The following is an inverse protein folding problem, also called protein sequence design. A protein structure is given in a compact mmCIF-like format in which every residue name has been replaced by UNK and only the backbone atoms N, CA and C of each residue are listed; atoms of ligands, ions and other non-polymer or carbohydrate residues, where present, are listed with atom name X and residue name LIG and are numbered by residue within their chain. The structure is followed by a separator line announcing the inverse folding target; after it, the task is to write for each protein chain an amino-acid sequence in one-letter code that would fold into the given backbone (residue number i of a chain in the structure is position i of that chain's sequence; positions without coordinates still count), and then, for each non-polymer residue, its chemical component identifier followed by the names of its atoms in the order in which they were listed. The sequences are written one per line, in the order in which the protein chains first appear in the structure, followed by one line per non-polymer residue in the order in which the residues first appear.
data_IF_988417964563
#
_entry.id   IF_988417964563
#
_cell.length_a   1.000
_cell.length_b   1.000
_cell.length_c   1.000
_cell.angle_alpha   90.00
_cell.angle_beta   90.00
_cell.angle_gamma   90.00
#
_symmetry.space_group_name_H-M   'P 1'
#
loop_
_entity.id
_entity.type
_entity.pdbx_description
1 polymer ?
#
# COMPACT_ATOMS: atom_id res chain seq x y z
N UNK A 1 -6.17 -35.60 1.26
CA UNK A 1 -6.81 -33.71 1.12
C UNK A 1 -6.97 -33.83 2.48
N UNK A 2 -6.13 -32.52 3.10
CA UNK A 2 -6.55 -32.48 4.35
C UNK A 2 -7.28 -31.51 4.52
N UNK A 3 -8.76 -31.69 4.54
CA UNK A 3 -9.43 -30.51 4.67
C UNK A 3 -9.13 -29.37 5.12
N UNK A 4 -9.14 -27.69 4.64
CA UNK A 4 -9.15 -26.59 5.47
C UNK A 4 -9.70 -25.99 6.78
N UNK A 5 -9.26 -26.03 8.01
CA UNK A 5 -10.23 -26.00 9.40
C UNK A 5 -11.32 -24.98 8.75
N UNK A 6 -12.50 -25.23 9.23
CA UNK A 6 -13.74 -24.43 9.31
C UNK A 6 -13.07 -23.29 10.07
N UNK A 7 -12.48 -22.84 10.74
CA UNK A 7 -12.25 -21.98 11.30
C UNK A 7 -11.68 -20.65 10.43
N UNK A 8 -11.05 -21.02 9.21
CA UNK A 8 -10.08 -20.51 8.74
C UNK A 8 -11.29 -19.30 7.54
N UNK A 9 -12.81 -20.47 6.97
CA UNK A 9 -13.77 -19.91 6.25
C UNK A 9 -14.71 -18.96 7.04
N UNK A 10 -14.90 -19.26 8.75
CA UNK A 10 -15.84 -18.17 9.21
C UNK A 10 -14.99 -16.83 9.65
N UNK A 11 -13.73 -16.67 9.52
CA UNK A 11 -12.51 -15.95 9.57
C UNK A 11 -12.90 -15.03 8.49
N UNK A 12 -12.30 -15.10 7.26
CA UNK A 12 -12.52 -14.52 6.06
C UNK A 12 -14.28 -13.95 5.55
N UNK A 13 -15.49 -14.51 5.93
CA UNK A 13 -16.50 -14.65 6.60
C UNK A 13 -16.71 -12.82 7.49
N UNK A 14 -16.23 -13.35 8.24
CA UNK A 14 -15.92 -11.99 9.49
C UNK A 14 -15.34 -11.19 9.10
N UNK A 15 -14.39 -10.93 8.65
CA UNK A 15 -13.66 -9.85 7.79
C UNK A 15 -14.74 -9.16 6.70
N UNK A 16 -14.85 -9.99 5.51
CA UNK A 16 -16.34 -9.55 4.72
C UNK A 16 -17.11 -8.89 5.44
N UNK A 17 -17.97 -9.42 6.14
CA UNK A 17 -19.08 -8.67 6.86
C UNK A 17 -18.63 -7.40 7.99
N UNK A 18 -17.32 -7.84 8.13
CA UNK A 18 -16.86 -6.23 9.35
C UNK A 18 -16.25 -5.30 8.09
N UNK A 19 -15.99 -5.90 6.84
CA UNK A 19 -15.19 -4.66 5.55
C UNK A 19 -16.80 -3.67 5.18
N UNK A 20 -18.12 -4.79 5.30
CA UNK A 20 -18.92 -3.53 4.92
C UNK A 20 -19.56 -2.56 5.70
N UNK A 21 -19.74 -2.68 7.00
CA UNK A 21 -20.40 -1.74 7.66
C UNK A 21 -19.37 -1.26 9.05
N UNK A 22 -18.15 -1.03 8.50
CA UNK A 22 -16.96 -0.54 9.88
C UNK A 22 -17.56 1.05 10.39
N UNK A 23 -18.38 1.79 9.04
CA UNK A 23 -18.14 2.99 9.40
C UNK A 23 -20.02 3.37 9.11
N UNK A 24 -21.10 3.46 10.48
CA UNK A 24 -22.30 3.38 9.49
C UNK A 24 -22.55 5.02 8.97
N UNK A 25 -21.98 6.01 9.47
CA UNK A 25 -22.89 7.28 8.65
C UNK A 25 -21.32 7.37 7.53
N UNK A 26 -21.08 7.16 6.87
CA UNK A 26 -19.84 6.91 5.55
C UNK A 26 -20.10 5.98 4.48
N UNK A 27 -19.87 6.55 3.23
CA UNK A 27 -20.46 5.44 1.90
C UNK A 27 -18.95 5.52 1.48
N UNK A 28 -18.08 4.36 0.71
CA UNK A 28 -16.67 4.58 -0.33
C UNK A 28 -17.68 5.20 -1.65
N UNK A 29 -17.12 6.27 -2.34
CA UNK A 29 -17.52 6.53 -3.44
C UNK A 29 -15.86 6.61 -4.24
N UNK A 30 -15.63 6.94 -5.66
CA UNK A 30 -14.46 6.89 -6.24
C UNK A 30 -14.54 8.19 -6.75
N UNK A 31 -13.47 8.81 -7.08
CA UNK A 31 -13.29 10.06 -7.97
C UNK A 31 -12.40 9.51 -9.30
N UNK A 32 -12.76 9.81 -10.14
CA UNK A 32 -12.24 9.23 -11.63
C UNK A 32 -11.29 10.20 -12.27
N UNK A 33 -10.17 9.71 -13.19
CA UNK A 33 -8.86 10.36 -13.79
C UNK A 33 -9.51 10.41 -15.06
N UNK A 34 -8.40 10.78 -15.65
CA UNK A 34 -8.50 11.19 -17.01
C UNK A 34 -8.73 9.69 -17.83
N UNK A 35 -8.71 8.57 -17.01
CA UNK A 35 -8.25 7.25 -17.98
C UNK A 35 -9.26 6.39 -16.82
N UNK A 36 -10.24 5.36 -17.49
CA UNK A 36 -11.37 4.81 -16.76
C UNK A 36 -10.59 3.92 -15.22
N UNK A 37 -9.38 3.25 -15.90
CA UNK A 37 -8.76 2.70 -14.70
C UNK A 37 -7.99 3.41 -14.12
N UNK A 38 -8.03 4.53 -13.29
CA UNK A 38 -7.89 5.32 -12.94
C UNK A 38 -8.85 5.94 -12.08
N UNK A 39 -9.15 5.38 -11.08
CA UNK A 39 -10.51 5.12 -9.63
C UNK A 39 -9.99 5.49 -8.32
N UNK A 40 -9.81 6.59 -7.64
CA UNK A 40 -9.74 7.12 -6.51
C UNK A 40 -10.88 6.65 -5.86
N UNK A 41 -10.16 5.96 -4.42
CA UNK A 41 -11.33 5.67 -3.20
C UNK A 41 -11.39 6.99 -2.46
N UNK A 42 -12.46 7.28 -2.25
CA UNK A 42 -12.89 7.92 -1.16
C UNK A 42 -13.95 7.69 -0.13
N UNK A 43 -13.85 8.49 0.94
CA UNK A 43 -14.77 8.03 1.40
C UNK A 43 -15.72 9.55 2.03
N UNK A 44 -17.15 9.29 1.64
CA UNK A 44 -18.29 10.25 2.24
C UNK A 44 -18.89 10.13 3.49
N UNK A 45 -18.52 11.00 4.22
CA UNK A 45 -18.71 11.42 5.42
C UNK A 45 -20.04 12.13 6.00
N UNK A 46 -20.94 11.25 6.23
CA UNK A 46 -22.46 12.45 6.28
C UNK A 46 -21.97 13.21 8.25
N UNK A 47 -22.53 13.83 7.87
CA UNK A 47 -22.42 15.11 8.92
C UNK A 47 -23.75 14.97 9.92
N UNK A 48 -24.04 15.12 11.21
CA UNK A 48 -25.25 15.58 11.57
C UNK A 48 -25.49 16.69 11.70
N UNK A 49 -26.70 17.45 11.52
CA UNK A 49 -27.38 18.80 11.30
C UNK A 49 -27.10 19.27 12.84
N UNK A 50 -26.59 20.75 12.64
CA UNK A 50 -26.56 21.68 13.47
C UNK A 50 -27.71 21.83 14.32
N UNK A 51 -28.06 21.89 15.55
CA UNK A 51 -29.18 21.87 16.52
C UNK A 51 -29.56 23.23 16.27
N UNK A 52 -31.11 23.83 16.39
CA UNK A 52 -31.27 25.13 16.16
C UNK A 52 -30.92 26.04 17.91
N UNK A 53 -30.37 26.88 17.69
CA UNK A 53 -29.70 27.00 19.03
C UNK A 53 -30.69 28.84 19.37
N UNK A 54 -31.27 28.83 20.30
CA UNK A 54 -32.17 30.23 21.17
C UNK A 54 -33.22 30.15 19.76
N UNK A 55 -33.81 29.44 18.82
CA UNK A 55 -35.50 30.18 18.18
C UNK A 55 -34.58 30.03 16.42
N UNK A 56 -33.54 30.01 16.16
CA UNK A 56 -32.86 29.96 14.88
C UNK A 56 -33.46 28.65 14.07
N UNK A 57 -32.99 28.30 13.11
CA UNK A 57 -33.38 27.02 12.31
C UNK A 57 -31.95 26.05 12.34
N UNK A 58 -32.55 24.65 12.23
CA UNK A 58 -31.97 23.82 12.19
C UNK A 58 -30.85 23.79 11.13
N UNK A 59 -29.51 24.04 10.74
CA UNK A 59 -28.48 24.01 9.79
C UNK A 59 -27.81 22.81 9.31
N UNK A 60 -28.40 22.39 8.16
CA UNK A 60 -27.86 21.37 7.23
C UNK A 60 -26.63 21.14 7.11
N UNK A 61 -25.27 20.54 7.27
CA UNK A 61 -23.95 20.06 7.56
C UNK A 61 -23.78 19.43 6.00
N UNK A 62 -23.24 19.73 5.26
CA UNK A 62 -22.64 19.11 4.27
C UNK A 62 -21.77 17.88 4.70
N UNK A 63 -21.44 16.77 3.54
CA UNK A 63 -21.17 15.95 3.78
C UNK A 63 -19.46 16.14 3.41
N UNK A 64 -18.39 15.01 4.26
CA UNK A 64 -17.05 15.61 4.62
C UNK A 64 -16.38 14.50 3.52
N UNK A 65 -15.80 14.61 2.66
CA UNK A 65 -14.86 13.88 1.47
C UNK A 65 -13.56 13.36 2.19
N UNK A 66 -13.52 12.37 1.96
CA UNK A 66 -11.63 11.76 2.67
C UNK A 66 -11.15 10.87 1.99
N UNK A 67 -9.92 10.88 1.50
CA UNK A 67 -9.07 9.88 0.95
C UNK A 67 -9.38 8.58 1.78
N UNK A 68 -9.56 7.19 1.50
CA UNK A 68 -10.43 6.14 1.92
C UNK A 68 -8.98 4.94 1.57
N UNK A 69 -8.00 4.89 2.99
CA UNK A 69 -6.97 4.08 2.73
C UNK A 69 -7.18 2.32 2.55
N UNK A 70 -8.46 2.45 3.18
CA UNK A 70 -9.01 0.97 3.17
C UNK A 70 -8.74 -0.14 1.82
N UNK A 71 -8.70 0.58 0.70
CA UNK A 71 -8.86 -0.40 -0.74
C UNK A 71 -10.12 -1.08 -0.61
N UNK A 72 -10.66 -1.63 -1.33
CA UNK A 72 -11.30 -2.67 -1.43
C UNK A 72 -12.02 -3.32 -0.43
N UNK A 73 -11.81 -3.39 0.94
CA UNK A 73 -11.79 -3.58 2.11
C UNK A 73 -13.14 -3.41 2.63
N UNK A 74 -13.77 -2.19 1.86
CA UNK A 74 -15.12 -1.60 2.41
C UNK A 74 -15.75 -1.26 1.16
N UNK A 75 -15.38 -1.55 0.07
CA UNK A 75 -16.64 -1.89 -0.84
C UNK A 75 -17.16 -2.92 -0.81
N UNK A 76 -18.66 -2.65 -0.60
CA UNK A 76 -19.77 -3.58 -0.57
C UNK A 76 -19.85 -4.45 -1.55
N UNK A 77 -19.49 -4.35 -2.51
CA UNK A 77 -19.44 -4.59 -4.07
C UNK A 77 -18.36 -5.69 -4.49
N UNK A 78 -17.26 -5.38 -3.53
CA UNK A 78 -15.84 -6.53 -3.94
C UNK A 78 -16.26 -7.71 -2.80
N UNK A 79 -16.17 -8.79 -3.22
CA UNK A 79 -15.80 -9.91 -2.34
C UNK A 79 -14.54 -9.93 -2.30
N UNK A 80 -14.19 -10.12 -0.98
CA UNK A 80 -12.40 -10.57 -0.43
C UNK A 80 -12.09 -12.29 0.08
N UNK A 81 -11.35 -12.50 -0.86
CA UNK A 81 -11.06 -13.77 -0.67
C UNK A 81 -9.49 -13.73 -0.76
N UNK A 82 -8.91 -14.01 0.91
CA UNK A 82 -7.54 -13.60 0.81
C UNK A 82 -6.40 -14.02 0.47
N UNK A 83 -6.85 -15.63 0.09
CA UNK A 83 -6.53 -16.74 -1.04
C UNK A 83 -5.83 -16.06 -2.02
N UNK A 84 -7.10 -15.46 -2.51
CA UNK A 84 -6.70 -15.19 -4.10
C UNK A 84 -6.34 -13.95 -4.18
N UNK A 85 -5.87 -13.08 -3.09
CA UNK A 85 -5.28 -11.74 -3.15
C UNK A 85 -6.35 -10.82 -3.53
N UNK A 86 -5.62 -9.57 -3.87
CA UNK A 86 -6.70 -8.60 -4.49
C UNK A 86 -6.40 -8.30 -6.29
N UNK A 87 -7.19 -7.59 -6.60
CA UNK A 87 -7.11 -7.03 -7.91
C UNK A 87 -5.62 -6.33 -8.28
N UNK A 88 -5.36 -6.82 -9.48
CA UNK A 88 -3.98 -5.95 -10.23
C UNK A 88 -4.69 -4.53 -10.36
N UNK A 89 -4.61 -3.55 -9.65
CA UNK A 89 -4.58 -2.16 -9.94
C UNK A 89 -4.03 -1.21 -11.09
N UNK A 90 -2.78 -1.84 -10.60
CA UNK A 90 -1.71 -1.10 -11.75
C UNK A 90 -1.05 -2.16 -12.59
N UNK A 91 -1.73 -3.20 -13.05
CA UNK A 91 -1.21 -4.32 -14.01
C UNK A 91 -0.66 -3.34 -15.51
N UNK A 92 -2.07 -2.74 -16.02
CA UNK A 92 -2.16 -2.53 -17.18
C UNK A 92 -1.04 -1.30 -17.09
N UNK A 93 -0.91 0.15 -16.62
CA UNK A 93 -0.42 0.69 -16.29
C UNK A 93 1.45 0.30 -16.28
N UNK A 94 1.87 -0.36 -15.52
CA UNK A 94 3.48 -1.20 -15.60
C UNK A 94 3.29 -1.40 -17.18
N UNK A 95 2.46 -2.27 -17.37
CA UNK A 95 2.72 -3.11 -19.06
C UNK A 95 3.08 -1.87 -19.75
N UNK A 96 2.13 -1.05 -19.88
CA UNK A 96 1.81 -0.43 -20.90
C UNK A 96 2.64 0.72 -20.85
N UNK A 97 4.07 0.66 -20.31
CA UNK A 97 5.42 1.20 -20.75
C UNK A 97 6.58 0.65 -20.88
N UNK A 98 6.22 -0.67 -21.23
CA UNK A 98 6.96 -1.62 -22.51
C UNK A 98 8.25 -1.66 -21.81
N UNK A 99 9.20 -1.28 -20.48
CA UNK A 99 10.26 -1.08 -20.12
C UNK A 99 10.26 -2.25 -19.14
N UNK A 100 9.81 -2.60 -18.52
CA UNK A 100 9.50 -4.08 -18.12
C UNK A 100 9.29 -5.57 -18.82
N UNK A 101 10.22 -6.40 -17.96
CA UNK A 101 9.83 -8.18 -18.61
C UNK A 101 9.53 -8.91 -17.38
N UNK A 102 8.85 -10.00 -17.77
CA UNK A 102 8.19 -11.06 -16.63
C UNK A 102 9.56 -11.99 -16.72
N UNK A 103 10.08 -12.10 -15.52
CA UNK A 103 11.35 -13.52 -15.74
C UNK A 103 10.59 -14.47 -15.34
N UNK A 104 11.27 -15.42 -16.10
CA UNK A 104 10.90 -17.23 -16.09
C UNK A 104 11.41 -17.93 -14.51
N UNK A 105 11.95 -17.48 -13.95
CA UNK A 105 12.05 -17.71 -12.29
C UNK A 105 12.78 -15.97 -11.53
N UNK A 106 12.40 -16.83 -10.45
CA UNK A 106 13.40 -16.13 -9.45
C UNK A 106 14.78 -16.07 -9.48
N UNK A 107 15.07 -14.56 -9.56
CA UNK A 107 16.20 -14.73 -9.06
C UNK A 107 17.20 -14.84 -8.21
N UNK A 108 16.08 -14.86 -6.88
CA UNK A 108 17.12 -14.51 -5.71
C UNK A 108 17.62 -16.68 -5.42
N UNK A 109 18.33 -16.59 -5.01
CA UNK A 109 18.86 -18.16 -4.68
C UNK A 109 17.69 -18.74 -3.59
N UNK A 110 18.05 -17.66 -2.01
CA UNK A 110 16.67 -18.19 -1.42
C UNK A 110 14.86 -18.01 -1.84
N UNK A 111 14.76 -17.11 -3.10
CA UNK A 111 13.18 -17.82 -3.03
C UNK A 111 13.16 -18.68 -3.84
N UNK A 112 14.19 -18.96 -5.01
CA UNK A 112 14.47 -20.41 -5.42
C UNK A 112 13.97 -21.59 -4.30
N UNK A 113 14.60 -21.59 -3.23
CA UNK A 113 15.42 -22.76 -2.43
C UNK A 113 13.68 -22.52 -1.73
N UNK A 114 13.39 -21.68 -1.39
CA UNK A 114 11.67 -21.88 -0.97
C UNK A 114 10.84 -22.15 -1.79
N UNK A 115 10.39 -21.89 -2.94
CA UNK A 115 9.89 -22.48 -4.31
C UNK A 115 9.84 -24.01 -4.32
N UNK A 116 10.95 -24.54 -4.17
CA UNK A 116 11.06 -25.71 -4.32
C UNK A 116 10.76 -26.84 -2.94
N UNK A 117 10.79 -25.92 -2.15
CA UNK A 117 10.58 -26.83 -0.42
C UNK A 117 8.85 -27.19 -0.87
N UNK A 118 8.35 -28.33 -0.76
CA UNK A 118 7.25 -29.21 -0.75
C UNK A 118 6.88 -29.05 0.58
N UNK A 119 7.23 -28.75 1.30
CA UNK A 119 6.78 -28.62 2.81
C UNK A 119 5.96 -27.40 3.44
N UNK A 120 6.12 -26.68 2.53
CA UNK A 120 5.89 -25.33 2.44
C UNK A 120 4.31 -25.09 2.03
N UNK A 121 4.26 -25.78 1.04
CA UNK A 121 2.63 -26.04 0.39
C UNK A 121 1.30 -25.68 0.87
N UNK A 122 1.68 -26.42 1.97
CA UNK A 122 0.27 -25.88 2.92
C UNK A 122 0.10 -24.15 3.05
N UNK A 123 1.40 -23.22 3.43
CA UNK A 123 1.26 -22.15 3.58
C UNK A 123 0.93 -21.23 2.44
N UNK A 124 1.15 -21.72 1.17
CA UNK A 124 0.91 -21.18 -0.77
C UNK A 124 -0.22 -21.73 -0.94
N UNK A 125 -0.72 -20.41 -1.83
CA UNK A 125 -1.84 -20.05 -2.86
C UNK A 125 -1.59 -20.11 -4.21
N UNK A 126 -1.55 -20.97 -5.12
CA UNK A 126 -1.46 -20.57 -6.60
C UNK A 126 -1.76 -19.15 -7.03
N UNK A 127 -2.82 -18.82 -6.61
CA UNK A 127 -3.29 -17.16 -7.12
C UNK A 127 -1.92 -16.30 -5.94
N UNK A 128 -0.81 -16.81 -5.06
CA UNK A 128 -0.31 -15.31 -4.49
C UNK A 128 1.27 -15.85 -5.72
N UNK A 129 1.49 -16.88 -6.15
CA UNK A 129 2.83 -17.45 -6.94
C UNK A 129 2.52 -16.56 -7.94
N UNK A 130 3.71 -15.60 -8.04
CA UNK A 130 3.70 -14.69 -9.47
C UNK A 130 5.17 -14.90 -9.56
N UNK A 131 4.90 -14.90 -11.04
CA UNK A 131 6.48 -14.89 -11.63
C UNK A 131 6.93 -13.13 -11.93
N UNK A 132 8.13 -12.64 -11.13
CA UNK A 132 8.34 -11.51 -10.63
C UNK A 132 8.10 -10.57 -12.25
N UNK A 133 8.92 -9.46 -12.17
CA UNK A 133 8.88 -8.11 -13.38
C UNK A 133 10.06 -7.89 -12.47
N UNK A 134 11.24 -7.09 -13.71
CA UNK A 134 12.41 -6.28 -14.03
C UNK A 134 12.35 -5.75 -14.68
N UNK A 135 13.14 -4.51 -14.71
CA UNK A 135 13.30 -3.40 -15.87
C UNK A 135 14.21 -4.33 -17.01
N UNK A 136 14.08 -4.24 -17.90
CA UNK A 136 14.57 -4.57 -19.10
C UNK A 136 16.19 -4.15 -19.60
N UNK A 137 17.07 -4.71 -20.03
CA UNK A 137 18.71 -4.32 -20.28
C UNK A 137 18.46 -2.69 -20.24
N UNK A 138 19.14 -1.68 -19.60
CA UNK A 138 18.76 -0.30 -20.18
C UNK A 138 17.74 0.46 -19.30
N UNK A 139 17.00 0.18 -18.88
CA UNK A 139 15.63 0.68 -18.53
C UNK A 139 15.74 0.65 -16.82
N UNK A 140 15.17 2.27 -16.57
CA UNK A 140 14.66 2.20 -15.58
C UNK A 140 13.32 2.31 -15.23
N UNK A 141 12.79 1.65 -14.21
CA UNK A 141 11.75 1.38 -13.65
C UNK A 141 10.59 2.06 -12.65
N UNK A 142 12.06 3.30 -12.25
CA UNK A 142 11.57 4.11 -10.55
C UNK A 142 10.46 5.05 -11.10
N UNK A 143 9.79 5.80 -10.60
CA UNK A 143 9.05 6.81 -10.28
C UNK A 143 9.53 8.40 -10.66
N UNK A 144 10.82 8.11 -9.57
CA UNK A 144 12.22 9.20 -10.25
C UNK A 144 12.71 9.21 -11.49
N UNK A 145 12.79 8.34 -12.32
CA UNK A 145 13.43 8.18 -13.73
C UNK A 145 12.24 8.60 -14.48
N UNK A 146 11.22 8.47 -14.32
CA UNK A 146 9.95 8.40 -15.61
C UNK A 146 9.77 10.50 -14.87
N UNK A 147 10.00 11.03 -13.97
CA UNK A 147 9.81 12.26 -13.55
C UNK A 147 10.48 13.31 -14.46
N UNK A 148 11.96 12.54 -13.84
CA UNK A 148 13.08 13.49 -14.45
C UNK A 148 13.16 13.11 -16.14
N UNK A 149 12.88 12.31 -16.95
CA UNK A 149 12.38 12.43 -18.25
C UNK A 149 11.29 13.15 -18.58
N UNK A 150 10.22 13.59 -17.46
CA UNK A 150 8.85 14.38 -18.00
C UNK A 150 8.02 13.58 -18.16
N UNK A 151 8.47 12.68 -18.31
CA UNK A 151 6.83 11.63 -18.13
C UNK A 151 6.00 11.43 -16.90
N UNK A 152 4.84 11.97 -16.95
CA UNK A 152 3.45 11.56 -16.48
C UNK A 152 3.24 10.40 -16.13
N UNK A 153 3.03 9.71 -14.73
CA UNK A 153 2.39 8.55 -14.83
C UNK A 153 1.42 8.24 -14.40
N UNK A 154 0.25 7.04 -14.82
CA UNK A 154 -0.95 6.90 -13.95
C UNK A 154 -0.87 7.30 -12.35
N UNK A 155 0.18 6.45 -11.67
CA UNK A 155 0.42 6.44 -10.32
C UNK A 155 0.37 8.44 -10.01
N UNK A 156 0.89 9.20 -10.86
CA UNK A 156 1.42 10.67 -10.51
C UNK A 156 0.06 11.02 -10.87
N UNK A 157 -0.75 11.07 -11.46
CA UNK A 157 -2.20 11.75 -11.63
C UNK A 157 -3.00 10.78 -10.01
N UNK A 158 -3.03 9.88 -10.21
CA UNK A 158 -3.78 9.35 -8.93
C UNK A 158 -3.22 9.53 -7.83
N UNK A 159 -2.11 9.90 -7.36
CA UNK A 159 -1.77 10.85 -6.18
C UNK A 159 -2.28 11.98 -6.24
N UNK A 160 -2.49 12.85 -7.23
CA UNK A 160 -2.90 14.07 -7.71
C UNK A 160 -4.20 14.12 -7.04
N UNK A 161 -5.55 13.56 -7.56
CA UNK A 161 -6.48 13.25 -7.60
C UNK A 161 -6.77 13.19 -5.79
N UNK A 162 -5.91 12.19 -5.16
CA UNK A 162 -5.95 11.67 -4.11
C UNK A 162 -5.29 12.96 -2.75
N UNK A 163 -4.58 13.56 -3.38
CA UNK A 163 -3.88 14.99 -2.20
C UNK A 163 -4.79 16.32 -2.50
N UNK A 164 -5.47 16.56 -3.57
CA UNK A 164 -6.12 17.72 -3.77
C UNK A 164 -7.85 17.63 -2.55
N UNK A 165 -8.45 16.46 -2.60
CA UNK A 165 -9.43 16.43 -2.01
C UNK A 165 -9.47 17.70 -0.28
N UNK A 166 -8.18 17.24 0.31
CA UNK A 166 -8.17 18.16 1.51
C UNK A 166 -7.90 18.88 1.17
N UNK A 167 -7.32 19.59 -0.05
CA UNK A 167 -6.53 21.18 -0.18
C UNK A 167 -7.53 22.25 0.05
N UNK A 168 -8.80 21.98 -0.85
CA UNK A 168 -10.15 23.29 -0.04
C UNK A 168 -10.29 23.19 0.72
N UNK A 169 -10.95 22.17 1.88
CA UNK A 169 -10.80 21.92 3.67
C UNK A 169 -9.95 22.46 4.03
N UNK A 170 -8.83 22.09 3.84
CA UNK A 170 -7.43 23.16 5.02
C UNK A 170 -7.61 24.62 4.26
N UNK A 171 -7.66 25.06 3.14
CA UNK A 171 -7.20 25.91 2.86
C UNK A 171 -8.37 26.71 3.64
N UNK A 172 -10.00 26.55 3.42
CA UNK A 172 -11.01 26.94 4.42
C UNK A 172 -10.81 27.63 5.66
N UNK A 173 -10.33 26.19 6.25
CA UNK A 173 -9.94 26.18 7.63
C UNK A 173 -8.76 27.03 7.85
N UNK A 174 -7.61 26.94 6.92
CA UNK A 174 -6.66 27.62 7.59
C UNK A 174 -6.79 29.10 7.45
N UNK A 175 -6.95 29.18 6.22
CA UNK A 175 -7.76 31.43 6.17
C UNK A 175 -8.93 31.70 7.42
N UNK A 176 -8.93 30.86 8.24
CA UNK A 176 -10.07 31.19 8.98
C UNK A 176 -9.48 31.30 10.46
N UNK A 177 -8.50 30.27 10.64
CA UNK A 177 -8.19 30.10 11.98
C UNK A 177 -6.52 30.82 11.94
N UNK A 178 -6.01 30.68 10.66
CA UNK A 178 -4.46 31.49 10.24
C UNK A 178 -4.18 32.26 9.33
N UNK A 179 -5.40 33.19 9.22
CA UNK A 179 -4.87 33.91 7.89
C UNK A 179 -3.81 34.94 7.45
N UNK A 180 -2.89 34.48 6.77
CA UNK A 180 -1.86 34.94 5.80
C UNK A 180 -0.93 34.25 6.70
N UNK A 181 -0.78 32.71 7.28
CA UNK A 181 0.49 32.11 8.35
C UNK A 181 0.48 30.81 6.72
N UNK A 182 1.28 30.88 6.25
CA UNK A 182 1.20 29.22 5.23
C UNK A 182 2.32 28.42 5.88
N UNK A 183 2.96 28.50 6.85
CA UNK A 183 3.86 27.50 7.77
C UNK A 183 5.06 26.93 7.33
N UNK A 184 5.77 27.90 6.33
CA UNK A 184 6.70 27.30 5.47
C UNK A 184 6.44 26.86 4.04
N UNK A 185 4.94 26.28 3.52
CA UNK A 185 4.82 25.54 2.97
C UNK A 185 4.40 26.47 1.83
N UNK A 186 4.85 25.93 0.53
CA UNK A 186 4.41 26.97 -1.35
C UNK A 186 3.15 25.32 -1.36
N UNK A 187 2.18 25.48 -1.06
CA UNK A 187 1.04 24.60 -1.69
C UNK A 187 0.89 25.73 -2.84
N UNK A 188 0.69 24.80 -4.19
CA UNK A 188 -0.32 24.89 -5.82
C UNK A 188 -1.43 25.17 -4.48
N UNK A 189 -2.15 26.27 -5.95
CA UNK A 189 -3.86 26.16 -5.37
C UNK A 189 -4.17 24.83 -5.91
N UNK A 190 -3.79 24.28 -6.97
CA UNK A 190 -4.07 22.31 -7.04
C UNK A 190 -2.80 21.65 -6.78
N UNK A 191 -3.28 20.68 -6.11
CA UNK A 191 -1.81 19.69 -6.37
C UNK A 191 -2.15 18.52 -8.39
N UNK A 192 -1.23 18.80 -8.94
CA UNK A 192 -1.64 18.22 -10.55
C UNK A 192 -0.75 17.61 -10.72
N UNK A 193 -1.16 16.76 -11.79
CA UNK A 193 0.07 15.81 -12.02
C UNK A 193 1.63 15.94 -12.38
N UNK A 194 1.65 17.16 -12.89
CA UNK A 194 2.70 17.60 -13.28
C UNK A 194 3.22 18.49 -12.29
N UNK A 195 2.68 18.62 -11.26
CA UNK A 195 3.50 19.08 -9.39
C UNK A 195 3.89 18.05 -8.86
N UNK A 196 3.05 17.19 -9.04
CA UNK A 196 3.51 15.96 -8.60
C UNK A 196 4.93 15.25 -9.03
N UNK A 197 5.04 14.91 -10.56
CA UNK A 197 6.23 14.92 -11.36
C UNK A 197 7.55 15.46 -10.90
N UNK A 198 6.71 17.00 -11.07
CA UNK A 198 8.57 18.05 -10.20
C UNK A 198 8.92 17.84 -9.35
N UNK A 199 8.00 17.41 -8.35
CA UNK A 199 8.50 17.09 -6.70
C UNK A 199 9.11 15.70 -6.57
N UNK A 200 8.75 14.39 -7.53
CA UNK A 200 9.29 13.93 -7.41
C UNK A 200 11.02 13.61 -8.03
N UNK A 201 10.62 14.58 -9.30
CA UNK A 201 12.11 14.90 -9.70
C UNK A 201 12.79 15.58 -9.30
N UNK A 202 12.94 16.64 -8.50
CA UNK A 202 13.37 17.22 -7.64
C UNK A 202 14.21 16.34 -6.31
N UNK A 203 13.65 15.13 -5.87
CA UNK A 203 14.38 14.56 -4.87
C UNK A 203 13.49 14.86 -4.09
N UNK A 204 12.16 15.84 -3.52
CA UNK A 204 11.21 15.75 -2.73
C UNK A 204 10.50 15.42 -1.84
N UNK A 205 9.72 14.38 -2.81
CA UNK A 205 8.67 13.26 -2.97
C UNK A 205 9.15 11.69 -3.85
N UNK A 206 8.37 11.06 -3.11
CA UNK A 206 8.67 9.34 -3.78
C UNK A 206 6.96 9.03 -3.50
N UNK A 207 6.99 7.81 -4.90
CA UNK A 207 5.99 7.15 -4.46
C UNK A 207 6.56 5.91 -4.51
N UNK A 208 6.31 5.18 -3.21
CA UNK A 208 6.74 3.54 -2.97
C UNK A 208 5.80 3.07 -3.62
N UNK A 209 6.36 2.35 -4.75
CA UNK A 209 5.03 1.38 -5.73
C UNK A 209 6.34 0.90 -6.64
N UNK A 210 6.46 -0.36 -6.16
CA UNK A 210 6.98 -1.42 -6.83
C UNK A 210 6.28 -2.20 -7.66
N UNK A 211 6.90 -2.39 -8.87
CA UNK A 211 5.58 -2.98 -9.99
C UNK A 211 5.69 -4.54 -9.96
N UNK A 212 6.16 -5.34 -8.93
CA UNK A 212 5.89 -6.86 -8.23
C UNK A 212 4.79 -6.68 -7.31
N UNK A 213 4.35 -5.37 -6.97
CA UNK A 213 2.83 -5.15 -6.23
C UNK A 213 1.78 -4.48 -7.16
N UNK A 214 1.36 -4.93 -8.12
CA UNK A 214 0.48 -4.29 -8.56
C UNK A 214 -1.02 -4.05 -7.93
N UNK A 215 -1.22 -4.76 -7.09
CA UNK A 215 -2.70 -4.54 -6.21
C UNK A 215 -2.21 -3.12 -5.38
N UNK A 216 -1.69 -2.43 -5.27
CA UNK A 216 -1.37 -1.22 -4.58
C UNK A 216 -1.97 -0.34 -5.72
N UNK A 217 -2.88 0.56 -4.35
CA UNK A 217 -3.27 2.38 -4.74
C UNK A 217 -2.49 3.10 -4.60
N UNK A 218 -1.70 3.76 -5.63
CA UNK A 218 -0.69 4.85 -5.56
C UNK A 218 -0.57 5.71 -4.36
N UNK A 219 -0.24 6.20 -3.16
CA UNK A 219 0.71 6.96 -1.93
C UNK A 219 1.68 8.24 -2.56
N UNK A 220 1.77 9.29 -2.04
CA UNK A 220 2.88 9.95 -2.13
C UNK A 220 3.73 10.19 -0.58
N UNK A 221 4.63 10.28 -0.39
CA UNK A 221 5.44 10.69 0.56
C UNK A 221 6.38 12.36 0.26
N UNK A 222 6.09 13.48 1.36
CA UNK A 222 6.64 14.43 0.95
C UNK A 222 6.39 15.69 1.49
N UNK A 223 7.35 16.60 1.65
CA UNK A 223 6.96 18.08 2.21
C UNK A 223 5.85 18.78 2.06
N UNK A 224 5.70 18.64 0.29
CA UNK A 224 4.32 18.93 -0.21
C UNK A 224 3.17 18.60 -0.20
N UNK A 225 2.67 17.24 0.43
CA UNK A 225 1.87 16.93 0.99
C UNK A 225 1.36 16.23 1.84
N UNK A 226 0.09 15.47 2.23
CA UNK A 226 -0.32 15.32 3.57
C UNK A 226 0.79 14.13 3.87
N UNK A 227 0.83 14.47 5.39
CA UNK A 227 0.98 13.79 6.44
C UNK A 227 0.58 12.11 6.20
N UNK A 228 1.98 11.17 6.05
CA UNK A 228 1.10 10.01 5.67
C UNK A 228 1.69 8.60 6.82
N UNK A 229 0.24 8.23 7.67
CA UNK A 229 0.59 7.15 8.34
C UNK A 229 1.20 5.62 8.33
N UNK A 230 1.80 5.46 9.24
CA UNK A 230 2.77 4.03 8.73
C UNK A 230 2.24 3.14 9.82
N UNK A 231 1.79 2.61 9.99
CA UNK A 231 0.89 1.23 10.84
C UNK A 231 2.19 -0.21 10.29
N UNK A 232 2.39 -0.98 12.04
CA UNK A 232 3.48 -1.73 12.31
C UNK A 232 2.67 -2.95 12.43
N UNK A 233 2.74 -4.09 11.78
CA UNK A 233 2.63 -5.34 11.86
C UNK A 233 3.85 -6.11 12.15
N UNK A 234 3.71 -7.71 12.33
CA UNK A 234 5.27 -8.96 12.13
C UNK A 234 4.50 -10.03 12.83
N UNK A 235 5.16 -10.61 12.25
CA UNK A 235 4.66 -12.27 13.39
C UNK A 235 5.79 -11.81 14.23
N UNK A 236 6.14 -12.66 15.37
CA UNK A 236 7.27 -13.17 16.48
C UNK A 236 6.89 -14.56 16.54
N UNK A 237 8.36 -15.29 17.06
CA UNK A 237 8.45 -16.53 17.26
C UNK A 237 7.61 -17.28 18.68
N UNK A 238 6.41 -15.78 18.78
CA UNK A 238 5.42 -16.61 19.79
C UNK A 238 4.33 -16.80 19.47
N UNK A 239 3.32 -16.18 18.46
CA UNK A 239 1.96 -15.95 18.54
C UNK A 239 1.34 -15.76 17.17
N UNK A 240 2.18 -15.50 16.26
CA UNK A 240 0.93 -14.98 15.50
C UNK A 240 0.73 -16.15 13.77
N UNK A 241 -0.44 -16.26 13.42
CA UNK A 241 -0.48 -16.98 11.68
C UNK A 241 -0.46 -15.90 10.86
N UNK A 242 0.06 -16.80 10.02
CA UNK A 242 -0.48 -15.43 8.48
C UNK A 242 -1.28 -14.76 8.42
N UNK A 243 -2.62 -15.11 8.79
CA UNK A 243 -3.59 -14.92 8.63
C UNK A 243 -4.27 -13.90 9.65
N UNK A 244 -3.66 -13.80 10.77
CA UNK A 244 -3.58 -13.12 11.68
C UNK A 244 -3.17 -11.27 11.39
N UNK A 245 -1.82 -11.92 10.31
CA UNK A 245 -0.76 -10.65 10.16
C UNK A 245 -1.25 -9.70 9.00
N UNK A 246 -2.35 -10.55 7.74
CA UNK A 246 -3.05 -9.94 6.80
C UNK A 246 -4.45 -9.63 8.11
N UNK A 247 -4.99 -9.77 8.36
CA UNK A 247 -6.22 -9.32 9.92
C UNK A 247 -5.50 -8.29 10.18
N UNK A 248 -4.02 -7.75 11.11
CA UNK A 248 -4.25 -6.85 11.32
C UNK A 248 -4.06 -5.65 10.36
N UNK A 249 -3.10 -6.34 9.13
CA UNK A 249 -2.94 -5.25 8.34
C UNK A 249 -4.30 -4.49 8.05
N UNK A 250 -5.48 -5.44 7.82
CA UNK A 250 -6.78 -5.18 6.92
C UNK A 250 -7.44 -4.02 8.09
N UNK A 251 -6.99 -3.90 9.74
CA UNK A 251 -7.71 -3.22 10.76
C UNK A 251 -6.70 -1.83 9.81
N UNK A 252 -5.51 -1.93 10.34
CA UNK A 252 -4.80 -1.00 10.42
C UNK A 252 -4.88 -0.18 8.62
N UNK A 253 -5.28 -0.12 7.89
CA UNK A 253 -5.59 0.16 6.72
C UNK A 253 -7.36 0.57 6.94
N UNK A 254 -8.03 0.38 7.37
CA UNK A 254 -9.52 0.33 7.35
C UNK A 254 -9.28 2.07 8.52
N UNK A 255 -8.19 1.74 9.58
CA UNK A 255 -8.60 3.21 10.77
C UNK A 255 -7.08 4.14 10.08
N UNK A 256 -6.97 4.21 8.86
CA UNK A 256 -6.55 5.15 7.54
C UNK A 256 -4.62 5.04 8.03
N UNK A 257 -4.16 3.81 8.00
CA UNK A 257 -2.89 3.68 7.71
C UNK A 257 -2.48 3.48 6.67
N UNK A 258 -1.91 4.48 5.87
CA UNK A 258 -1.43 5.26 4.37
C UNK A 258 -0.34 4.03 3.99
N UNK A 259 0.51 3.58 5.02
CA UNK A 259 1.70 2.36 4.41
C UNK A 259 1.25 1.24 5.70
N UNK A 260 1.77 0.13 5.62
CA UNK A 260 2.80 -0.64 6.34
C UNK A 260 3.69 -1.35 6.96
N UNK A 261 4.73 -1.54 7.11
CA UNK A 261 5.95 -1.97 7.69
C UNK A 261 5.69 -3.33 8.09
N UNK A 262 6.19 -4.31 7.83
CA UNK A 262 6.10 -5.60 7.95
C UNK A 262 7.54 -6.24 8.99
N UNK A 263 7.31 -5.97 9.98
CA UNK A 263 8.69 -6.14 11.14
C UNK A 263 8.61 -7.68 12.11
N UNK A 264 8.56 -8.70 10.67
CA UNK A 264 8.12 -10.03 11.34
C UNK A 264 9.69 -10.56 11.26
N UNK A 265 9.91 -11.01 12.55
CA UNK A 265 11.37 -11.90 13.07
C UNK A 265 10.68 -13.41 13.74
N UNK A 266 9.26 -13.63 12.85
CA UNK A 266 9.48 -15.05 13.43
C UNK A 266 9.52 -16.07 11.98
N UNK A 267 9.09 -17.35 12.40
CA UNK A 267 9.24 -18.28 11.19
C UNK A 267 8.58 -18.35 9.62
N UNK A 268 8.90 -18.51 8.76
CA UNK A 268 8.28 -18.27 7.58
C UNK A 268 8.01 -16.88 6.98
N UNK A 269 8.86 -16.11 7.48
CA UNK A 269 9.00 -14.40 7.01
C UNK A 269 8.49 -14.27 5.41
N UNK A 270 9.30 -15.22 5.02
CA UNK A 270 9.03 -15.27 3.14
C UNK A 270 6.98 -15.26 2.86
N UNK A 271 6.54 -16.85 2.94
CA UNK A 271 5.21 -16.63 2.96
C UNK A 271 4.26 -15.29 3.61
N UNK A 272 4.26 -15.29 5.27
CA UNK A 272 3.86 -14.05 5.29
C UNK A 272 3.67 -12.60 4.79
N UNK A 273 4.80 -12.38 4.01
CA UNK A 273 5.06 -11.15 3.39
C UNK A 273 4.56 -11.18 2.30
N UNK A 274 4.29 -12.49 1.53
CA UNK A 274 3.51 -12.91 0.04
C UNK A 274 2.10 -12.48 0.27
N UNK A 275 1.88 -13.15 1.41
CA UNK A 275 0.17 -12.52 1.70
C UNK A 275 -0.11 -11.58 1.83
N UNK A 276 0.60 -10.85 2.75
CA UNK A 276 1.09 -9.51 3.19
C UNK A 276 0.74 -9.02 2.00
N UNK A 277 1.66 -8.57 0.84
CA UNK A 277 1.78 -7.61 -0.01
C UNK A 277 0.59 -8.01 -1.08
N UNK A 278 0.14 -9.75 -1.15
CA UNK A 278 -1.06 -9.94 -2.10
C UNK A 278 -2.05 -9.29 -1.74
N UNK A 279 -2.71 -8.86 -0.21
CA UNK A 279 -3.48 -8.19 0.13
C UNK A 279 -3.77 -7.10 0.50
N UNK A 280 -2.51 -6.79 0.06
CA UNK A 280 -2.50 -5.06 0.87
C UNK A 280 -2.80 -3.72 -0.58
N UNK A 281 -3.75 -3.09 -0.59
CA UNK A 281 -4.18 -1.71 -1.71
C UNK A 281 -2.65 -0.66 -1.52
N UNK A 282 -2.34 -0.81 -0.20
CA UNK A 282 -0.87 0.33 0.75
C UNK A 282 0.31 -0.42 0.47
N UNK A 283 1.44 0.67 0.12
CA UNK A 283 2.82 0.13 0.37
C UNK A 283 3.09 -0.35 1.62
N UNK A 284 3.67 -1.45 1.16
CA UNK A 284 4.76 -2.29 2.22
C UNK A 284 5.89 -2.66 1.99
N UNK A 285 6.42 -1.88 3.65
CA UNK A 285 7.84 -1.54 3.78
C UNK A 285 8.25 -3.00 4.69
N UNK A 286 9.69 -2.53 4.42
CA UNK A 286 10.54 -4.02 5.62
C UNK A 286 11.95 -3.59 6.17
N UNK A 287 12.41 -4.58 6.52
CA UNK A 287 13.57 -4.44 7.65
C UNK A 287 14.25 -5.42 6.91
N UNK A 288 15.19 -5.42 5.72
CA UNK A 288 15.85 -6.57 5.46
C UNK A 288 16.27 -7.54 6.15
N UNK A 289 17.11 -6.78 7.20
CA UNK A 289 18.18 -7.54 7.91
C UNK A 289 17.46 -7.94 8.71
N UNK A 290 16.62 -8.44 9.18
CA UNK A 290 15.64 -9.29 10.08
C UNK A 290 15.19 -10.48 9.41
N UNK A 291 15.01 -10.60 8.26
CA UNK A 291 14.96 -12.27 6.92
C UNK A 291 16.21 -12.13 7.16
N UNK A 292 17.23 -11.94 7.07
CA UNK A 292 18.85 -12.12 6.67
C UNK A 292 19.34 -12.65 8.07
N UNK A 293 18.94 -11.78 9.22
CA UNK A 293 19.13 -12.90 10.44
C UNK A 293 18.60 -14.01 10.65
N UNK A 294 17.22 -14.36 10.13
CA UNK A 294 16.32 -15.38 10.23
C UNK A 294 17.21 -16.57 9.31
N UNK A 295 17.55 -16.35 8.15
CA UNK A 295 18.17 -17.19 6.99
C UNK A 295 19.76 -17.50 7.66
N UNK A 296 20.48 -16.71 8.67
CA UNK A 296 21.45 -17.54 9.54
C UNK A 296 21.20 -17.79 11.00
N UNK A 297 19.99 -18.26 11.23
CA UNK A 297 19.41 -18.68 12.56
C UNK A 297 19.69 -17.99 13.89
N UNK A 298 19.68 -16.26 13.56
CA UNK A 298 20.27 -15.38 14.41
C UNK A 298 21.56 -15.04 14.85
N UNK A 299 22.35 -16.00 13.84
CA UNK A 299 24.17 -15.67 14.00
C UNK A 299 24.61 -14.72 13.31
N UNK A 300 24.74 -13.24 13.73
CA UNK A 300 24.70 -12.43 13.58
C UNK A 300 26.35 -12.25 12.49
N UNK A 301 27.59 -13.20 13.30
CA UNK A 301 28.87 -12.98 12.70
C UNK A 301 28.42 -13.63 11.09
N UNK A 302 28.01 -15.07 10.99
CA UNK A 302 27.34 -15.60 9.47
C UNK A 302 26.93 -14.37 8.41
N UNK A 303 26.57 -13.41 8.97
CA UNK A 303 25.81 -12.32 7.68
C UNK A 303 27.05 -11.96 6.99
N UNK A 304 26.56 -12.03 5.51
CA UNK A 304 27.73 -11.42 4.50
C UNK A 304 26.85 -11.12 3.24
N UNK A 305 27.78 -10.06 2.55
CA UNK A 305 27.02 -9.42 2.20
C UNK A 305 25.70 -9.44 0.68
N UNK A 306 26.62 -10.83 0.03
CA UNK A 306 25.85 -11.41 -1.03
C UNK A 306 24.76 -11.99 -0.39
N UNK A 307 24.61 -12.69 1.04
CA UNK A 307 23.27 -12.86 1.89
C UNK A 307 22.49 -12.04 1.81
N UNK A 308 22.63 -11.18 2.20
CA UNK A 308 22.05 -9.50 2.18
C UNK A 308 21.76 -9.05 0.91
N UNK A 309 22.39 -9.50 0.10
CA UNK A 309 22.10 -8.93 -1.62
C UNK A 309 20.96 -9.82 -2.27
N UNK A 310 21.04 -10.99 -1.50
CA UNK A 310 20.12 -12.35 -1.93
C UNK A 310 18.50 -11.56 -1.34
N UNK A 311 18.68 -11.43 -0.47
CA UNK A 311 17.65 -11.08 0.60
C UNK A 311 16.86 -9.80 0.17
N UNK A 312 17.67 -8.67 -0.41
CA UNK A 312 17.04 -7.71 -1.14
C UNK A 312 16.23 -7.60 -2.06
N UNK A 313 17.26 -8.42 -3.02
CA UNK A 313 16.49 -9.38 -4.26
C UNK A 313 14.82 -10.09 -3.74
N UNK A 314 15.32 -11.24 -3.53
CA UNK A 314 14.33 -11.52 -2.70
C UNK A 314 12.89 -11.02 -2.27
N UNK A 315 12.91 -10.00 -1.54
CA UNK A 315 12.06 -8.76 -1.63
C UNK A 315 11.65 -7.95 -2.62
N UNK A 316 12.53 -7.35 -3.12
CA UNK A 316 12.33 -6.70 -4.54
C UNK A 316 11.16 -7.41 -5.49
N UNK A 317 11.87 -8.64 -5.84
CA UNK A 317 10.49 -9.44 -6.24
C UNK A 317 9.35 -9.75 -6.25
N UNK A 318 9.25 -9.86 -4.45
CA UNK A 318 7.80 -10.09 -3.84
C UNK A 318 6.63 -9.13 -4.46
N UNK A 319 7.69 -7.85 -4.14
CA UNK A 319 6.98 -6.54 -4.51
C UNK A 319 7.01 -5.44 -3.22
N UNK A 320 8.01 -5.83 -2.40
CA UNK A 320 8.16 -4.85 -1.28
C UNK A 320 8.14 -3.06 -2.04
N UNK A 321 7.57 -2.48 -1.90
CA UNK A 321 8.13 -0.83 -2.01
C UNK A 321 8.96 -0.19 -1.25
N UNK A 322 9.21 -0.40 -0.51
CA UNK A 322 11.13 0.28 0.65
C UNK A 322 11.03 -0.43 1.23
N UNK A 323 12.59 0.06 2.15
CA UNK A 323 13.27 -0.80 2.83
C UNK A 323 13.40 0.14 3.59
N UNK A 324 13.75 -0.27 5.06
CA UNK A 324 14.51 0.10 5.79
C UNK A 324 15.56 0.08 6.76
N UNK A 325 16.41 0.65 6.08
CA UNK A 325 17.93 0.17 6.37
C UNK A 325 18.64 0.90 7.57
N UNK A 326 19.08 -0.08 8.04
CA UNK A 326 20.26 0.49 9.32
C UNK A 326 21.58 0.40 8.92
N UNK A 327 22.12 1.86 8.82
CA UNK A 327 22.93 2.02 8.21
C UNK A 327 23.94 3.17 9.27
N UNK A 328 24.82 2.29 10.25
CA UNK A 328 25.61 2.76 11.29
C UNK A 328 27.09 3.22 10.93
#
# INVERSE_FOLDING_TARGET
MNAIPDKFLSKTAQLNQASVQPFPNSKKVYMEGSRLDIRVPMREISLTDTPAIAGGEVGANLPVTVYDTSGPYTDPTVEIDIRKGLANVRSAWIEERGDSEQLTEQSSEYGQQRLADSSLDPLRFEQHRRQPRKGKPGCNVSQMHYARTGMITPEMEYVAIRENLRLDEYRQRGAEQHPGNNWGARLPEAITPEFVRDEIARGRAIIPANINHPELEPMIIGRNFLVKINGNLGNSAITSSIEDEVDKMTWGIRWGSDTIMDLSTGKNIHETREWIIRNSPVPIGTVPIYQALEKVNGKAEDLTWELFRDTLIEQAEQGVDYFTIHAG
#
